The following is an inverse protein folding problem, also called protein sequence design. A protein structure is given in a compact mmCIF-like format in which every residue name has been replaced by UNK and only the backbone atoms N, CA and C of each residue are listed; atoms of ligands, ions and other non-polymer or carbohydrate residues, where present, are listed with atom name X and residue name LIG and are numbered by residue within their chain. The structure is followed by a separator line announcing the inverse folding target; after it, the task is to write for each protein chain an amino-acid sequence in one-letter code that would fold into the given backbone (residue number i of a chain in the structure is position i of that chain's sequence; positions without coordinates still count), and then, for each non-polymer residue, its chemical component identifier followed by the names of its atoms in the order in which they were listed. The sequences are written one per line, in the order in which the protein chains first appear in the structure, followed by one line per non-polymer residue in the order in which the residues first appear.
data_IF_462984208047
#
_entry.id   IF_462984208047
#
_cell.length_a   1.000
_cell.length_b   1.000
_cell.length_c   1.000
_cell.angle_alpha   90.00
_cell.angle_beta   90.00
_cell.angle_gamma   90.00
#
_symmetry.space_group_name_H-M   'P 1'
#
loop_
_entity.id
_entity.type
_entity.pdbx_description
1 polymer ?
#
# COMPACT_ATOMS: atom_id res chain seq x y z
N UNK A 1 73.12 1.09 16.53
CA UNK A 1 72.71 0.44 14.80
C UNK A 1 71.32 -0.30 16.01
N UNK A 2 70.42 0.14 16.09
CA UNK A 2 69.38 -0.25 16.18
C UNK A 2 67.98 -0.42 15.22
N UNK A 3 67.25 -1.74 14.73
CA UNK A 3 66.87 -2.40 13.62
C UNK A 3 65.59 -1.07 14.09
N UNK A 4 64.54 -0.78 13.12
CA UNK A 4 63.09 -0.09 12.87
C UNK A 4 62.76 -1.64 12.94
N UNK A 5 62.12 -1.61 13.65
CA UNK A 5 60.17 -2.30 14.07
C UNK A 5 58.86 -1.65 13.67
N UNK A 6 58.57 -2.11 12.21
CA UNK A 6 57.55 -2.63 11.88
C UNK A 6 55.93 -1.84 12.32
N UNK A 7 56.62 -0.40 12.10
CA UNK A 7 55.67 0.24 11.96
C UNK A 7 54.65 0.44 10.67
N UNK A 8 53.36 -0.26 10.73
CA UNK A 8 52.23 -0.13 8.92
C UNK A 8 52.29 1.78 8.96
N UNK A 9 52.92 1.73 7.60
CA UNK A 9 52.63 3.18 6.92
C UNK A 9 51.35 3.67 7.03
N UNK A 10 50.51 4.87 7.06
CA UNK A 10 49.50 5.79 7.58
C UNK A 10 48.42 5.13 6.66
N UNK A 11 49.31 4.94 5.03
CA UNK A 11 48.77 4.76 4.07
C UNK A 11 48.16 3.12 4.28
N UNK A 12 48.64 2.41 4.84
CA UNK A 12 48.34 0.56 5.17
C UNK A 12 47.26 0.64 6.10
N UNK A 13 47.18 1.76 7.11
CA UNK A 13 46.28 1.71 8.32
C UNK A 13 44.40 2.89 7.39
N UNK A 14 44.87 2.99 6.57
CA UNK A 14 43.55 3.89 5.67
C UNK A 14 43.06 2.83 4.81
N UNK A 15 43.86 1.98 4.36
CA UNK A 15 43.69 0.48 3.54
C UNK A 15 43.01 -0.74 4.39
N UNK A 16 43.32 -0.37 5.09
CA UNK A 16 43.19 -2.27 6.36
C UNK A 16 41.85 -1.70 7.33
N UNK A 17 41.39 -0.28 7.54
CA UNK A 17 39.88 0.08 8.31
C UNK A 17 38.76 -0.21 6.74
N UNK A 18 38.51 -0.98 6.74
CA UNK A 18 37.04 -1.00 6.57
C UNK A 18 36.11 0.23 6.63
N UNK A 19 35.57 0.40 5.12
CA UNK A 19 34.72 1.25 5.37
C UNK A 19 33.65 1.51 6.10
N UNK A 20 33.72 0.97 7.04
CA UNK A 20 33.00 0.91 8.48
C UNK A 20 32.25 1.76 9.38
N UNK A 21 33.16 2.90 9.00
CA UNK A 21 32.85 4.24 9.64
C UNK A 21 31.38 5.34 8.93
N UNK A 22 31.84 4.94 7.43
CA UNK A 22 30.81 5.47 6.68
C UNK A 22 29.65 4.55 6.68
N UNK A 23 29.62 2.87 6.54
CA UNK A 23 28.65 2.01 6.43
C UNK A 23 27.32 1.83 7.95
N UNK A 24 28.52 2.27 9.33
CA UNK A 24 27.95 2.63 10.30
C UNK A 24 27.06 3.99 10.46
N UNK A 25 27.65 4.69 10.03
CA UNK A 25 26.94 5.96 9.99
C UNK A 25 25.80 5.97 9.11
N UNK A 26 25.85 5.81 7.43
CA UNK A 26 25.00 5.95 6.23
C UNK A 26 23.70 4.75 6.96
N UNK A 27 24.25 3.18 6.92
CA UNK A 27 23.32 2.29 7.21
C UNK A 27 22.91 2.08 8.29
N UNK A 28 23.37 1.95 9.43
CA UNK A 28 22.97 1.57 10.74
C UNK A 28 22.49 2.32 11.89
N UNK A 29 22.91 3.62 11.66
CA UNK A 29 22.61 4.87 12.50
C UNK A 29 21.54 5.77 11.83
N UNK A 30 21.88 6.12 10.91
CA UNK A 30 20.23 6.54 10.41
C UNK A 30 19.47 5.80 9.67
N UNK A 31 18.22 6.08 10.53
CA UNK A 31 17.32 5.15 9.84
C UNK A 31 17.12 5.37 8.25
N UNK A 32 16.91 4.24 7.69
CA UNK A 32 16.63 4.60 6.17
C UNK A 32 15.92 5.64 5.55
N UNK A 33 14.68 5.78 6.25
CA UNK A 33 13.76 6.87 6.01
C UNK A 33 14.09 8.73 6.18
N UNK A 34 15.11 8.64 7.14
CA UNK A 34 15.46 10.39 7.21
C UNK A 34 17.12 10.60 6.36
N UNK A 35 16.89 10.13 5.58
CA UNK A 35 17.88 11.02 4.42
C UNK A 35 17.23 11.60 3.29
N UNK A 36 17.25 12.82 4.19
CA UNK A 36 16.40 14.08 3.33
C UNK A 36 17.62 15.23 3.38
N UNK A 37 18.47 14.96 2.06
CA UNK A 37 18.55 16.32 1.05
C UNK A 37 19.34 17.14 1.48
N UNK A 38 21.18 17.25 1.21
CA UNK A 38 21.40 18.50 0.67
C UNK A 38 22.63 17.88 -0.79
N UNK A 39 22.16 18.35 -1.97
CA UNK A 39 23.05 18.84 -2.81
C UNK A 39 23.46 17.43 -4.01
N UNK A 40 24.69 16.78 -3.54
CA UNK A 40 25.05 16.23 -3.89
C UNK A 40 24.83 13.89 -3.91
N UNK A 41 23.77 13.94 -2.95
CA UNK A 41 23.59 12.48 -2.10
C UNK A 41 23.01 11.98 -2.68
N UNK A 42 21.76 12.45 -3.58
CA UNK A 42 20.80 12.28 -4.10
C UNK A 42 21.26 11.71 -6.03
N UNK A 43 22.20 12.32 -6.72
CA UNK A 43 22.81 11.86 -7.58
C UNK A 43 23.50 10.32 -7.51
N UNK A 44 23.65 9.80 -6.85
CA UNK A 44 24.51 8.33 -6.51
C UNK A 44 23.73 7.28 -5.89
N UNK A 45 22.34 7.68 -5.21
CA UNK A 45 21.57 6.28 -5.09
C UNK A 45 20.58 6.95 -5.78
N UNK A 46 20.03 6.26 -6.56
CA UNK A 46 18.48 6.33 -7.30
C UNK A 46 17.08 5.69 -6.16
N UNK A 47 16.11 6.15 -6.55
CA UNK A 47 15.03 5.69 -5.26
C UNK A 47 14.39 4.35 -5.67
N UNK A 48 14.35 3.81 -4.74
CA UNK A 48 13.89 2.35 -4.96
C UNK A 48 12.63 2.52 -5.17
N UNK A 49 12.02 2.04 -6.22
CA UNK A 49 11.05 2.10 -6.78
C UNK A 49 10.35 0.82 -6.35
N UNK A 50 9.35 0.99 -5.14
CA UNK A 50 8.78 0.07 -5.04
C UNK A 50 7.27 -0.69 -5.96
N UNK A 51 7.89 -1.82 -6.71
CA UNK A 51 7.16 -2.86 -7.62
C UNK A 51 6.01 -3.29 -6.75
N UNK A 52 4.24 -2.40 -6.55
CA UNK A 52 3.57 -3.61 -5.21
C UNK A 52 2.86 -4.23 -5.93
N UNK A 53 2.78 -4.29 -7.43
CA UNK A 53 1.80 -5.43 -8.62
C UNK A 53 1.50 -7.02 -7.56
N UNK A 54 2.41 -7.59 -7.34
CA UNK A 54 3.00 -9.02 -7.10
C UNK A 54 2.45 -8.97 -5.68
N UNK A 55 2.26 -7.91 -4.68
CA UNK A 55 1.85 -8.26 -3.15
C UNK A 55 0.63 -8.05 -3.54
N UNK A 56 0.38 -6.93 -4.62
CA UNK A 56 -1.26 -6.82 -4.23
C UNK A 56 -2.45 -8.40 -4.90
N UNK A 57 -1.34 -8.73 -6.19
CA UNK A 57 -2.28 -10.10 -6.37
C UNK A 57 -1.98 -10.90 -5.57
N UNK A 58 -1.27 -11.60 -4.82
CA UNK A 58 -1.15 -12.39 -3.60
C UNK A 58 -2.43 -12.31 -2.43
N UNK A 59 -2.33 -10.85 -2.06
CA UNK A 59 -4.02 -10.21 -1.57
C UNK A 59 -5.39 -10.39 -1.83
N UNK A 60 -5.38 -10.51 -3.28
CA UNK A 60 -6.54 -10.19 -4.40
C UNK A 60 -6.77 -11.89 -3.82
N UNK A 61 -5.62 -12.84 -4.32
CA UNK A 61 -6.20 -14.16 -4.59
C UNK A 61 -6.30 -14.66 -2.97
N UNK A 62 -5.61 -14.07 -2.19
CA UNK A 62 -6.13 -14.72 -0.35
C UNK A 62 -7.31 -14.14 -0.01
N UNK A 63 -7.67 -13.04 -0.57
CA UNK A 63 -9.10 -11.89 -0.32
C UNK A 63 -10.23 -13.61 -0.83
N UNK A 64 -9.78 -13.66 -2.10
CA UNK A 64 -10.75 -14.29 -3.07
C UNK A 64 -10.94 -15.83 -2.21
N UNK A 65 -10.45 -16.56 -1.83
CA UNK A 65 -10.20 -17.75 -1.38
C UNK A 65 -10.87 -17.66 0.04
N UNK A 66 -10.56 -16.59 0.96
CA UNK A 66 -11.34 -16.58 2.17
C UNK A 66 -13.00 -15.87 1.77
N UNK A 67 -13.31 -15.28 0.84
CA UNK A 67 -14.33 -15.27 0.52
C UNK A 67 -15.39 -16.58 0.22
N UNK A 68 -14.60 -17.54 -0.88
CA UNK A 68 -15.41 -18.54 -1.31
C UNK A 68 -15.39 -19.57 0.02
N UNK A 69 -14.95 -19.46 1.15
CA UNK A 69 -14.90 -20.61 2.25
C UNK A 69 -15.81 -19.92 2.65
N UNK A 70 -16.00 -18.49 3.22
CA UNK A 70 -17.26 -18.28 3.88
C UNK A 70 -18.46 -18.41 3.60
N UNK A 71 -18.55 -17.82 1.79
CA UNK A 71 -20.04 -18.25 1.32
C UNK A 71 -20.18 -20.34 1.09
N UNK A 72 -19.41 -20.85 1.52
CA UNK A 72 -19.74 -22.37 1.35
C UNK A 72 -19.66 -22.57 2.95
N UNK A 73 -19.20 -21.76 3.94
CA UNK A 73 -20.06 -22.05 5.36
C UNK A 73 -20.90 -21.51 5.96
N UNK A 74 -21.01 -20.41 5.84
CA UNK A 74 -22.60 -19.51 5.75
C UNK A 74 -23.67 -19.79 4.73
N UNK A 75 -23.47 -19.58 3.45
CA UNK A 75 -24.29 -19.35 2.57
C UNK A 75 -24.64 -18.03 2.17
N UNK A 76 -23.84 -17.19 2.58
CA UNK A 76 -23.85 -15.77 2.76
C UNK A 76 -22.63 -15.25 1.91
N UNK A 77 -23.10 -14.36 0.66
CA UNK A 77 -22.22 -13.72 -0.12
C UNK A 77 -22.03 -12.16 0.02
N UNK A 78 -20.65 -12.02 0.76
CA UNK A 78 -20.36 -10.73 1.33
C UNK A 78 -20.72 -9.20 0.28
N UNK A 79 -21.16 -8.57 1.03
CA UNK A 79 -21.29 -7.09 -0.15
C UNK A 79 -20.58 -5.99 0.05
N UNK A 80 -20.31 -5.47 -0.74
CA UNK A 80 -19.27 -3.74 -0.56
C UNK A 80 -20.13 -3.07 -1.72
N UNK A 81 -20.55 -1.69 -1.09
CA UNK A 81 -21.93 -0.57 -1.33
C UNK A 81 -20.50 0.47 -0.91
N UNK A 82 -20.37 0.97 -2.69
CA UNK A 82 -19.61 2.08 -2.85
C UNK A 82 -20.64 3.39 -3.09
N UNK A 83 -20.59 4.62 -2.72
CA UNK A 83 -21.10 5.96 -2.95
C UNK A 83 -20.36 6.66 -3.65
N UNK A 84 -20.50 7.69 -4.60
CA UNK A 84 -19.82 8.46 -4.54
C UNK A 84 -20.46 9.80 -5.12
N UNK A 85 -20.43 10.76 -4.43
CA UNK A 85 -21.23 12.10 -4.93
C UNK A 85 -19.98 13.41 -6.18
N UNK A 86 -21.26 13.72 -6.98
CA UNK A 86 -20.38 14.23 -7.85
C UNK A 86 -19.76 13.99 -8.84
N UNK A 87 -18.67 14.67 -9.92
CA UNK A 87 -18.37 13.98 -11.57
C UNK A 87 -16.92 14.43 -11.02
N UNK A 88 -16.18 14.31 -10.16
CA UNK A 88 -14.47 14.51 -10.21
C UNK A 88 -14.27 13.27 -10.75
N UNK A 89 -13.58 13.84 -11.56
CA UNK A 89 -12.91 12.12 -12.72
C UNK A 89 -11.56 11.23 -12.02
N UNK A 90 -10.71 11.91 -11.10
CA UNK A 90 -10.48 10.74 -10.49
C UNK A 90 -11.44 10.19 -9.53
N UNK A 91 -12.16 10.66 -8.80
CA UNK A 91 -13.33 9.82 -7.89
C UNK A 91 -13.74 8.37 -8.50
N UNK A 92 -14.12 9.03 -9.81
CA UNK A 92 -14.74 8.08 -10.78
C UNK A 92 -13.69 6.71 -11.54
N UNK A 93 -12.89 6.80 -11.64
CA UNK A 93 -11.49 6.25 -11.81
C UNK A 93 -11.30 5.32 -10.68
N UNK A 94 -10.86 5.61 -9.63
CA UNK A 94 -11.03 5.28 -8.12
C UNK A 94 -11.92 4.02 -7.62
N UNK A 95 -12.82 4.30 -7.85
CA UNK A 95 -14.60 3.82 -7.48
C UNK A 95 -14.62 2.85 -8.50
N UNK A 96 -14.41 2.60 -9.83
CA UNK A 96 -14.87 1.43 -10.90
C UNK A 96 -13.87 0.54 -10.46
N UNK A 97 -12.41 1.24 -10.37
CA UNK A 97 -11.09 -0.49 -9.52
C UNK A 97 -11.98 -0.68 -8.60
N UNK A 98 -12.19 0.25 -7.59
CA UNK A 98 -12.75 -0.67 -6.38
C UNK A 98 -13.90 -1.48 -6.84
N UNK A 99 -15.07 -0.88 -7.16
CA UNK A 99 -16.24 -1.62 -7.67
C UNK A 99 -15.94 -3.14 -8.71
N UNK A 100 -14.78 -2.93 -9.53
CA UNK A 100 -14.20 -4.20 -10.33
C UNK A 100 -13.16 -5.10 -9.11
N UNK A 101 -12.39 -5.23 -8.56
CA UNK A 101 -11.74 -5.36 -7.54
C UNK A 101 -12.10 -6.07 -6.60
N UNK A 102 -13.81 -5.41 -6.53
CA UNK A 102 -14.41 -6.29 -5.50
C UNK A 102 -15.35 -7.25 -6.09
N UNK A 103 -16.20 -6.99 -7.31
CA UNK A 103 -16.54 -8.14 -8.12
C UNK A 103 -15.33 -9.35 -8.10
N UNK A 104 -14.07 -8.91 -8.76
CA UNK A 104 -13.10 -10.16 -8.93
C UNK A 104 -12.71 -10.88 -7.73
N UNK A 105 -12.94 -10.32 -6.41
CA UNK A 105 -12.95 -11.03 -5.41
C UNK A 105 -14.14 -12.29 -5.20
N UNK A 106 -15.06 -11.78 -5.73
CA UNK A 106 -16.65 -12.52 -5.73
C UNK A 106 -17.66 -11.69 -4.50
N UNK A 107 -17.25 -10.51 -4.68
CA UNK A 107 -18.19 -9.48 -3.58
C UNK A 107 -19.58 -9.34 -4.37
N UNK A 108 -20.45 -8.89 -3.30
CA UNK A 108 -21.88 -8.54 -4.30
C UNK A 108 -21.10 -6.82 -3.94
N UNK A 109 -20.85 -6.35 -5.68
CA UNK A 109 -20.31 -5.03 -5.68
C UNK A 109 -22.11 -3.61 -5.50
N UNK A 110 -22.59 -2.97 -5.22
CA UNK A 110 -23.38 -1.80 -5.50
C UNK A 110 -22.42 -0.64 -5.33
N UNK A 111 -22.91 0.15 -6.19
CA UNK A 111 -22.29 1.67 -6.84
C UNK A 111 -23.80 2.65 -6.68
N UNK A 112 -23.72 3.53 -5.87
CA UNK A 112 -24.62 4.51 -6.07
C UNK A 112 -23.48 5.82 -6.56
N UNK A 113 -24.13 6.26 -7.79
CA UNK A 113 -23.73 7.81 -8.47
C UNK A 113 -24.40 8.49 -7.67
N UNK A 114 -24.58 10.27 -6.81
CA UNK A 114 -24.79 11.00 -6.47
C UNK A 114 -24.43 12.04 -6.94
N UNK A 115 -25.83 13.30 -6.93
CA UNK A 115 -25.43 14.59 -7.82
C UNK A 115 -24.26 14.89 -7.14
N UNK A 116 -23.83 16.31 -7.35
CA UNK A 116 -23.06 16.85 -6.73
C UNK A 116 -23.79 17.75 -5.36
N UNK A 117 -25.62 18.50 -5.85
CA UNK A 117 -26.12 18.91 -5.03
C UNK A 117 -26.70 17.91 -3.54
N UNK A 118 -25.98 16.82 -3.64
CA UNK A 118 -26.55 15.68 -2.49
C UNK A 118 -26.57 16.37 -0.88
N UNK A 119 -27.47 16.29 -0.87
CA UNK A 119 -27.78 16.87 0.83
C UNK A 119 -26.75 16.30 1.74
N UNK A 120 -26.40 16.16 2.82
CA UNK A 120 -26.13 15.50 4.01
C UNK A 120 -27.18 14.08 4.48
N UNK A 121 -28.59 14.56 4.77
CA UNK A 121 -29.78 13.73 4.55
C UNK A 121 -29.64 12.84 3.41
N UNK A 122 -29.98 13.34 2.38
CA UNK A 122 -30.29 12.06 1.24
C UNK A 122 -28.95 11.07 0.91
N UNK A 123 -27.77 11.58 1.41
CA UNK A 123 -26.63 10.95 1.58
C UNK A 123 -26.37 9.43 2.94
N UNK A 124 -27.37 10.41 3.82
CA UNK A 124 -27.23 9.18 5.06
C UNK A 124 -28.66 8.15 5.14
N UNK A 125 -29.57 8.54 4.10
CA UNK A 125 -30.63 7.86 3.49
C UNK A 125 -29.91 6.55 2.67
N UNK A 126 -29.19 7.48 1.55
CA UNK A 126 -29.10 6.16 0.78
C UNK A 126 -27.82 4.60 1.72
N UNK A 127 -27.11 5.60 2.95
CA UNK A 127 -26.51 4.93 3.14
C UNK A 127 -27.25 3.47 4.01
N UNK A 128 -28.27 3.80 4.82
CA UNK A 128 -29.24 3.08 5.65
C UNK A 128 -29.74 2.27 4.63
N UNK A 129 -30.13 2.42 3.02
CA UNK A 129 -31.09 1.80 2.47
C UNK A 129 -29.84 0.89 1.90
N UNK A 130 -28.55 1.36 1.39
CA UNK A 130 -27.47 0.47 1.12
C UNK A 130 -27.26 -0.61 1.93
N UNK A 131 -27.31 -0.77 3.38
CA UNK A 131 -27.18 -1.81 4.09
C UNK A 131 -28.02 -2.85 4.54
N UNK A 132 -29.24 -2.35 4.18
CA UNK A 132 -30.37 -3.21 3.84
C UNK A 132 -30.69 -3.76 3.12
N UNK A 133 -30.38 -3.62 1.57
CA UNK A 133 -30.23 -4.12 0.32
C UNK A 133 -29.53 -5.30 0.63
N UNK A 134 -28.15 -4.96 1.23
CA UNK A 134 -27.07 -6.61 1.69
C UNK A 134 -27.72 -7.70 2.40
N UNK A 135 -28.00 -7.35 3.52
CA UNK A 135 -28.63 -7.59 4.29
C UNK A 135 -30.02 -8.69 4.16
N UNK A 136 -30.73 -8.44 2.87
CA UNK A 136 -32.31 -8.88 2.50
C UNK A 136 -31.50 -9.93 1.22
N UNK A 137 -30.45 -9.96 0.02
CA UNK A 137 -30.20 -10.58 -0.27
C UNK A 137 -29.25 -12.10 -0.47
N UNK A 138 -28.82 -11.85 1.19
CA UNK A 138 -27.91 -12.75 1.66
C UNK A 138 -28.82 -13.79 2.28
N UNK A 139 -30.65 -13.99 2.47
CA UNK A 139 -31.44 -14.79 2.52
C UNK A 139 -31.90 -15.38 1.45
N UNK A 140 -31.65 -15.51 0.17
CA UNK A 140 -32.31 -15.90 -0.95
C UNK A 140 -31.47 -17.04 -1.59
#
# INVERSE_FOLDING_TARGET
MVKANGGKSLQNMVDEKNNDLVDHFFNDTVAPHYRARTGLTAALIPPEVIDDKEAAASVIAAVTETNGSLERETGVQPGLVVAIVGDAPASHAYVDHTSKMANQCGFNSIQHNLGEETTQEELEDQNELSQTVLMRESHA
#
